data_IF_680054759341
#
_entry.id   IF_680054759341
#
_cell.length_a   1.000
_cell.length_b   1.000
_cell.length_c   1.000
_cell.angle_alpha   90.00
_cell.angle_beta   90.00
_cell.angle_gamma   90.00
#
_symmetry.space_group_name_H-M   'P 1'
#
loop_
_entity.id
_entity.type
_entity.pdbx_description
1 polymer ?
#
# COMPACT_ATOMS: atom_id res chain seq x y z
N UNK A 1 7.05 31.37 -9.51
CA UNK A 1 7.44 31.05 -7.95
C UNK A 1 8.20 29.11 -8.04
N UNK A 2 7.22 28.60 -8.42
CA UNK A 2 7.35 26.79 -9.08
C UNK A 2 8.34 27.25 -9.51
N UNK A 3 9.02 27.63 -10.75
CA UNK A 3 10.37 27.63 -11.24
C UNK A 3 11.46 27.86 -10.44
N UNK A 4 11.32 28.78 -9.24
CA UNK A 4 12.65 29.29 -8.68
C UNK A 4 12.76 28.07 -7.33
N UNK A 5 11.52 27.23 -6.63
CA UNK A 5 11.94 25.96 -6.15
C UNK A 5 12.59 25.28 -6.84
N UNK A 6 12.34 24.80 -8.22
CA UNK A 6 13.05 23.39 -8.49
C UNK A 6 14.38 24.06 -8.87
N UNK A 7 15.06 25.49 -9.05
CA UNK A 7 16.59 25.91 -9.37
C UNK A 7 16.98 25.80 -8.23
N UNK A 8 16.38 26.29 -7.15
CA UNK A 8 17.24 25.90 -5.64
C UNK A 8 17.44 24.58 -5.09
N UNK A 9 16.42 23.71 -5.25
CA UNK A 9 16.37 22.36 -5.36
C UNK A 9 18.24 22.00 -6.33
N UNK A 10 17.73 22.09 -7.54
CA UNK A 10 19.24 21.41 -8.32
C UNK A 10 20.05 22.04 -7.95
N UNK A 11 19.90 23.40 -7.72
CA UNK A 11 21.84 23.63 -6.96
C UNK A 11 21.98 23.35 -5.81
N UNK A 12 21.35 23.18 -4.67
CA UNK A 12 21.75 22.13 -3.11
C UNK A 12 22.51 20.90 -4.05
N UNK A 13 21.94 20.10 -5.17
CA UNK A 13 21.85 18.83 -5.20
C UNK A 13 23.72 18.88 -5.94
N UNK A 14 23.97 20.12 -6.61
CA UNK A 14 25.52 20.30 -7.27
C UNK A 14 26.42 21.30 -6.20
N UNK A 15 25.96 21.35 -5.16
CA UNK A 15 27.68 22.28 -4.52
C UNK A 15 28.11 21.07 -4.08
N UNK A 16 29.47 21.61 -4.68
CA UNK A 16 30.58 20.16 -4.40
C UNK A 16 31.39 20.21 -3.38
N UNK A 17 30.55 18.89 -2.24
CA UNK A 17 31.15 18.64 -0.90
C UNK A 17 32.55 18.47 -0.82
N UNK A 18 33.30 19.31 -1.07
CA UNK A 18 34.99 19.11 -1.21
C UNK A 18 35.71 17.82 -0.31
N UNK A 19 34.59 17.49 0.21
CA UNK A 19 35.16 16.34 2.05
C UNK A 19 34.69 15.01 2.14
N UNK A 20 33.78 15.14 1.62
CA UNK A 20 32.58 13.51 1.60
C UNK A 20 31.97 13.16 0.85
N UNK A 21 32.29 11.79 0.22
CA UNK A 21 31.96 11.06 -0.88
C UNK A 21 30.62 10.88 -0.86
N UNK A 22 29.51 11.13 -1.74
CA UNK A 22 27.64 10.89 -1.37
C UNK A 22 27.44 9.71 -2.14
N UNK A 23 26.23 9.60 -1.83
CA UNK A 23 26.03 7.99 -2.21
C UNK A 23 24.60 7.85 -3.07
N UNK A 24 24.86 7.28 -4.28
CA UNK A 24 23.21 7.02 -4.78
C UNK A 24 23.24 6.17 -4.93
N UNK A 25 21.85 5.24 -4.73
CA UNK A 25 21.43 3.72 -4.37
C UNK A 25 20.23 3.31 -5.10
N UNK A 26 20.08 2.37 -5.69
CA UNK A 26 19.13 1.62 -6.36
C UNK A 26 18.73 0.74 -5.46
N UNK A 27 17.36 0.35 -5.45
CA UNK A 27 16.78 -0.55 -4.34
C UNK A 27 15.77 -1.32 -5.11
N UNK A 28 15.40 -2.24 -4.76
CA UNK A 28 14.68 -4.06 -4.80
C UNK A 28 14.24 -4.81 -3.81
N UNK A 29 13.19 -4.30 -3.27
CA UNK A 29 12.61 -5.06 -2.10
C UNK A 29 11.24 -5.77 -2.39
N UNK A 30 10.86 -6.36 -0.79
CA UNK A 30 9.27 -6.83 -0.41
C UNK A 30 9.03 -5.32 0.19
N UNK A 31 7.45 -5.19 0.23
CA UNK A 31 6.67 -4.41 1.41
C UNK A 31 5.54 -5.16 2.17
N UNK A 32 5.36 -5.52 3.11
CA UNK A 32 4.77 -5.88 4.07
C UNK A 32 3.69 -5.09 4.71
N UNK A 33 2.30 -4.94 4.02
CA UNK A 33 1.75 -4.09 5.26
C UNK A 33 1.03 -4.42 6.23
N UNK A 34 0.91 -3.80 7.36
CA UNK A 34 0.55 -3.83 8.45
C UNK A 34 -1.01 -4.23 8.77
N UNK A 35 -1.87 -3.82 8.28
CA UNK A 35 -3.28 -4.48 7.43
C UNK A 35 -4.21 -3.75 8.94
N UNK A 36 -3.68 -2.85 9.51
CA UNK A 36 -4.62 -2.36 10.93
C UNK A 36 -5.89 -1.36 10.66
N UNK A 37 -6.14 -1.44 9.82
CA UNK A 37 -7.59 -0.40 9.83
C UNK A 37 -8.65 -1.66 9.16
N UNK A 38 -9.92 -0.81 9.85
CA UNK A 38 -11.31 -1.54 9.82
C UNK A 38 -11.40 -2.17 8.05
N UNK A 39 -11.08 -1.24 7.14
CA UNK A 39 -11.01 -1.42 5.89
C UNK A 39 -10.32 -2.42 4.87
N UNK A 40 -9.59 -2.83 5.49
CA UNK A 40 -8.23 -3.94 6.03
C UNK A 40 -9.30 -4.98 6.19
N UNK A 41 -9.73 -5.08 7.30
CA UNK A 41 -10.65 -6.34 7.75
C UNK A 41 -11.74 -6.24 7.45
N UNK A 42 -12.60 -5.49 6.91
CA UNK A 42 -13.48 -5.75 5.64
C UNK A 42 -13.22 -6.51 4.28
N UNK A 43 -11.83 -6.25 3.89
CA UNK A 43 -12.02 -6.61 2.44
C UNK A 43 -11.34 -8.00 3.20
N UNK A 44 -10.46 -8.46 4.06
CA UNK A 44 -10.37 -9.92 4.38
C UNK A 44 -11.29 -10.59 4.80
N UNK A 45 -12.13 -10.38 5.66
CA UNK A 45 -13.38 -10.83 5.85
C UNK A 45 -14.10 -11.29 5.22
N UNK A 46 -14.80 -9.95 4.32
CA UNK A 46 -15.80 -10.60 3.11
C UNK A 46 -15.49 -11.03 1.92
N UNK A 47 -14.14 -10.46 1.47
CA UNK A 47 -13.15 -11.45 0.32
C UNK A 47 -12.72 -12.38 0.24
N UNK A 48 -12.50 -13.71 -0.42
CA UNK A 48 -11.11 -14.74 -0.09
C UNK A 48 -10.09 -14.27 -0.81
N UNK A 49 -9.73 -12.82 0.11
CA UNK A 49 -8.71 -12.35 0.06
C UNK A 49 -7.47 -12.65 1.23
N UNK A 50 -6.33 -13.04 0.91
CA UNK A 50 -5.56 -13.45 1.77
C UNK A 50 -4.39 -12.12 2.30
N UNK A 51 -3.61 -11.78 3.45
CA UNK A 51 -2.88 -10.78 3.75
C UNK A 51 -1.57 -11.19 2.88
N UNK A 52 -1.50 -11.87 2.75
CA UNK A 52 0.02 -12.68 1.34
C UNK A 52 -0.22 -11.51 0.04
N UNK A 53 -1.42 -11.58 -0.19
CA UNK A 53 -1.84 -11.49 -1.68
C UNK A 53 -1.21 -10.11 -1.61
N UNK A 54 -1.27 -9.24 -0.70
CA UNK A 54 -1.03 -8.30 -0.50
C UNK A 54 0.40 -7.52 -0.41
N UNK A 55 1.13 -8.63 -0.38
CA UNK A 55 2.64 -9.04 -0.52
C UNK A 55 3.38 -8.98 -1.61
N UNK A 56 4.09 -7.38 -1.95
CA UNK A 56 4.79 -6.87 -3.08
C UNK A 56 6.03 -6.39 -3.45
N UNK A 57 6.45 -6.97 -4.22
CA UNK A 57 8.03 -6.21 -4.77
C UNK A 57 7.50 -4.38 -5.06
N UNK A 58 8.99 -3.81 -4.29
CA UNK A 58 9.09 -2.30 -4.30
C UNK A 58 10.39 -1.86 -4.68
N UNK A 59 9.97 -1.18 -5.82
CA UNK A 59 11.60 -0.36 -6.29
C UNK A 59 11.49 0.96 -5.33
N UNK A 60 13.28 1.25 -4.90
CA UNK A 60 13.68 2.38 -4.51
C UNK A 60 14.58 3.27 -4.98
N UNK A 61 14.82 4.03 -4.95
CA UNK A 61 16.33 4.98 -5.20
C UNK A 61 16.34 6.26 -3.78
N UNK A 62 17.39 5.91 -3.38
CA UNK A 62 18.07 7.45 -2.24
C UNK A 62 19.22 8.28 -3.05
N UNK A 63 19.35 9.05 -2.26
CA UNK A 63 20.57 9.75 -2.07
C UNK A 63 21.32 10.04 -0.80
N UNK A 64 22.42 9.70 -1.09
CA UNK A 64 22.74 10.23 1.19
C UNK A 64 23.72 11.44 0.16
N UNK A 65 23.24 12.30 1.19
CA UNK A 65 24.43 12.97 1.61
C UNK A 65 25.20 13.14 3.00
N UNK A 66 26.67 12.76 2.98
CA UNK A 66 27.26 12.42 4.03
C UNK A 66 27.91 14.58 4.91
N UNK A 67 27.27 14.53 6.15
CA UNK A 67 27.55 15.85 6.86
C UNK A 67 28.76 15.19 7.25
N UNK A 68 28.61 13.99 7.67
CA UNK A 68 30.05 13.47 8.32
C UNK A 68 30.55 12.26 7.89
N UNK A 69 31.86 11.67 8.99
CA UNK A 69 32.13 10.05 8.46
C UNK A 69 31.05 9.56 8.68
N UNK A 70 30.18 9.88 9.52
CA UNK A 70 29.09 8.87 10.49
C UNK A 70 28.22 9.03 10.33
N UNK A 71 27.04 10.66 9.75
CA UNK A 71 25.75 10.97 9.48
C UNK A 71 25.77 11.57 8.17
N UNK A 72 24.61 10.92 7.83
CA UNK A 72 24.27 10.87 6.37
C UNK A 72 22.57 12.44 6.19
N UNK A 73 22.09 13.09 5.92
CA UNK A 73 20.80 12.89 5.35
C UNK A 73 20.65 12.21 4.36
N UNK A 74 19.48 11.38 4.18
CA UNK A 74 18.83 10.68 2.99
C UNK A 74 17.83 11.38 2.24
N UNK A 75 17.83 11.26 1.14
CA UNK A 75 16.39 11.61 0.73
C UNK A 75 16.28 9.94 0.05
N UNK A 76 14.83 9.95 0.10
CA UNK A 76 14.75 8.82 -0.94
C UNK A 76 13.18 9.14 -1.41
N UNK A 77 12.82 7.70 -2.59
CA UNK A 77 11.69 7.47 -2.96
C UNK A 77 11.52 5.90 -3.55
N UNK A 78 10.34 5.48 -2.96
CA UNK A 78 10.06 4.25 -3.07
C UNK A 78 8.76 4.09 -3.64
N UNK A 79 8.43 2.57 -4.30
CA UNK A 79 6.77 2.74 -5.19
C UNK A 79 6.40 1.35 -4.91
N UNK A 80 5.02 1.04 -4.27
CA UNK A 80 4.83 -0.15 -3.61
C UNK A 80 3.42 -0.05 -5.16
N UNK A 81 2.69 -1.02 -5.27
CA UNK A 81 1.06 -1.15 -6.05
C UNK A 81 0.95 -2.88 -6.02
N UNK A 82 0.09 -3.01 -5.61
CA UNK A 82 -0.96 -4.06 -5.65
C UNK A 82 -2.85 -3.80 -5.71
N UNK A 83 -2.43 -4.72 -6.97
CA UNK A 83 -4.48 -4.90 -6.96
C UNK A 83 -4.49 -6.57 -6.82
N UNK A 84 -5.90 -6.62 -6.48
CA UNK A 84 -6.49 -7.91 -5.99
C UNK A 84 -7.83 -8.09 -6.42
N UNK A 85 -8.02 -8.91 -7.28
CA UNK A 85 -9.67 -9.39 -7.78
C UNK A 85 -10.03 -10.35 -6.71
N UNK A 86 -11.40 -10.65 -6.45
CA UNK A 86 -11.62 -11.66 -5.66
C UNK A 86 -13.35 -11.80 -5.21
N UNK A 87 -13.51 -13.11 -4.79
CA UNK A 87 -15.14 -12.82 -4.59
C UNK A 87 -15.50 -12.89 -3.17
N UNK A 88 -16.60 -12.71 -3.25
CA UNK A 88 -16.92 -12.85 -1.82
C UNK A 88 -17.80 -13.81 -1.19
N UNK A 89 -16.73 -14.59 0.03
CA UNK A 89 -17.26 -15.22 1.07
C UNK A 89 -18.84 -15.64 1.10
N UNK A 90 -19.05 -16.55 0.74
CA UNK A 90 -20.28 -17.16 1.32
C UNK A 90 -21.52 -16.63 0.49
N UNK A 91 -21.61 -16.12 -0.63
CA UNK A 91 -22.58 -14.93 -1.25
C UNK A 91 -22.70 -15.44 -2.53
N UNK A 92 -23.52 -15.79 -3.14
CA UNK A 92 -24.72 -15.77 -4.45
C UNK A 92 -25.50 -14.78 -5.55
N UNK A 93 -24.55 -14.14 -5.91
CA UNK A 93 -25.53 -12.90 -6.77
C UNK A 93 -26.71 -13.52 -7.73
N UNK A 94 -27.76 -13.13 -7.71
CA UNK A 94 -29.12 -13.40 -8.19
C UNK A 94 -29.38 -11.84 -9.50
N UNK A 95 -29.99 -11.83 -10.38
CA UNK A 95 -30.36 -11.10 -11.22
C UNK A 95 -31.65 -11.12 -10.68
N UNK A 96 -32.06 -8.92 -11.04
CA UNK A 96 -33.36 -8.78 -10.40
C UNK A 96 -34.88 -9.57 -10.95
N UNK A 97 -34.48 -9.58 -12.18
CA UNK A 97 -35.18 -10.13 -13.58
C UNK A 97 -35.82 -11.82 -13.00
N UNK A 98 -35.03 -12.28 -12.74
CA UNK A 98 -35.30 -13.90 -12.07
C UNK A 98 -35.94 -13.89 -10.88
N UNK A 99 -35.67 -13.01 -9.95
CA UNK A 99 -36.51 -13.09 -8.77
C UNK A 99 -37.88 -11.99 -8.87
N UNK A 100 -38.24 -11.48 -9.98
CA UNK A 100 -38.96 -10.00 -9.96
C UNK A 100 -39.01 -9.10 -8.92
N UNK A 101 -37.75 -8.66 -8.93
CA UNK A 101 -37.45 -7.53 -7.97
C UNK A 101 -37.12 -6.08 -8.59
N UNK A 102 -36.54 -5.68 -8.36
CA UNK A 102 -36.09 -4.29 -9.23
C UNK A 102 -34.63 -4.27 -8.75
N UNK A 103 -34.00 -4.58 -7.78
CA UNK A 103 -32.11 -4.26 -7.80
C UNK A 103 -31.92 -5.83 -7.70
N UNK A 104 -30.87 -5.79 -8.20
CA UNK A 104 -29.85 -7.64 -7.98
C UNK A 104 -29.32 -7.78 -6.37
N UNK A 105 -29.82 -8.76 -5.94
CA UNK A 105 -29.49 -9.11 -4.91
C UNK A 105 -28.42 -9.98 -4.42
N UNK A 106 -27.38 -10.18 -3.57
CA UNK A 106 -26.87 -11.43 -2.63
C UNK A 106 -27.36 -12.06 -1.70
N UNK A 107 -27.42 -13.80 -2.24
CA UNK A 107 -28.20 -14.58 -1.01
C UNK A 107 -26.49 -14.77 -0.03
N UNK A 108 -27.13 -16.03 1.31
CA UNK A 108 -26.06 -16.24 1.97
C UNK A 108 -26.06 -17.77 1.47
N UNK A 109 -25.15 -17.98 1.24
CA UNK A 109 -24.41 -18.80 0.27
C UNK A 109 -25.08 -20.66 1.40
N UNK A 110 -25.85 -21.01 0.85
CA UNK A 110 -26.95 -22.20 1.38
C UNK A 110 -26.42 -23.11 0.35
N UNK A 111 -25.80 -24.06 0.33
CA UNK A 111 -25.61 -24.95 -0.28
C UNK A 111 -26.66 -26.17 -0.49
N UNK A 112 -26.96 -26.13 -2.22
CA UNK A 112 -28.51 -27.06 -2.31
C UNK A 112 -29.35 -26.11 -2.05
N UNK A 113 -29.60 -24.74 -2.09
CA UNK A 113 -30.55 -24.20 -2.20
C UNK A 113 -30.69 -23.15 -3.14
N UNK A 114 -29.73 -22.47 -3.45
CA UNK A 114 -29.11 -21.45 -4.14
C UNK A 114 -28.43 -21.37 -5.09
N UNK A 115 -28.60 -21.77 -6.30
CA UNK A 115 -27.51 -21.48 -7.52
C UNK A 115 -27.55 -20.47 -8.50
N UNK A 116 -26.49 -19.25 -7.75
CA UNK A 116 -26.85 -17.95 -8.02
C UNK A 116 -26.90 -17.85 -9.83
N UNK A 117 -27.05 -16.59 -10.09
CA UNK A 117 -27.17 -16.45 -11.70
C UNK A 117 -25.30 -16.13 -11.88
N UNK A 118 -24.64 -15.52 -10.79
CA UNK A 118 -23.12 -14.85 -10.69
C UNK A 118 -22.52 -15.26 -9.56
N UNK A 119 -21.35 -15.15 -9.40
CA UNK A 119 -20.42 -14.82 -7.78
C UNK A 119 -19.93 -13.69 -8.29
N UNK A 120 -20.50 -12.64 -6.98
CA UNK A 120 -20.55 -11.16 -6.86
C UNK A 120 -18.29 -11.12 -6.76
N UNK A 121 -17.67 -10.20 -7.53
CA UNK A 121 -16.57 -9.86 -6.98
C UNK A 121 -16.47 -8.31 -7.30
N UNK A 122 -15.06 -8.16 -6.34
CA UNK A 122 -14.68 -6.81 -6.60
C UNK A 122 -13.14 -7.08 -6.71
N UNK A 123 -12.36 -5.59 -7.57
CA UNK A 123 -10.56 -5.34 -6.88
C UNK A 123 -10.67 -4.50 -6.02
N UNK A 124 -9.92 -5.07 -4.96
CA UNK A 124 -9.36 -3.78 -4.22
C UNK A 124 -7.83 -3.53 -4.32
N UNK A 125 -7.40 -2.11 -4.81
CA UNK A 125 -6.35 -1.57 -5.42
C UNK A 125 -5.74 -0.44 -4.25
N UNK A 126 -4.39 -1.09 -3.74
CA UNK A 126 -3.93 -0.11 -2.73
C UNK A 126 -2.48 0.30 -3.42
N UNK A 127 -2.06 1.42 -3.68
CA UNK A 127 -0.21 2.21 -4.25
C UNK A 127 -0.05 3.08 -3.37
N UNK A 128 1.16 2.72 -2.98
CA UNK A 128 1.88 4.41 -2.16
C UNK A 128 2.95 4.42 -2.43
N UNK A 129 3.34 5.61 -2.75
CA UNK A 129 4.77 6.54 -3.09
C UNK A 129 5.28 7.19 -2.24
N UNK A 130 6.19 6.52 -1.12
CA UNK A 130 6.37 7.59 -0.33
C UNK A 130 8.01 8.55 -0.88
N UNK A 131 7.80 9.88 -0.51
CA UNK A 131 8.61 10.33 -0.22
C UNK A 131 9.28 10.80 0.73
N UNK A 132 10.89 10.49 1.26
CA UNK A 132 11.24 10.18 2.42
C UNK A 132 12.50 11.13 2.85
N UNK A 133 12.65 11.99 3.52
CA UNK A 133 13.84 12.46 3.98
C UNK A 133 14.39 11.70 5.52
N UNK A 134 15.51 11.51 6.18
CA UNK A 134 15.92 10.50 6.89
C UNK A 134 17.51 11.05 7.59
N UNK A 135 17.75 10.86 8.81
CA UNK A 135 19.02 10.83 9.10
C UNK A 135 19.45 9.41 9.30
N UNK A 136 20.45 9.00 8.75
CA UNK A 136 21.21 7.93 8.56
C UNK A 136 22.36 7.81 9.53
N UNK A 137 22.68 7.18 10.63
CA UNK A 137 23.64 6.79 11.65
C UNK A 137 24.38 5.67 11.26
N UNK A 138 25.73 5.93 10.98
CA UNK A 138 26.68 4.92 10.59
C UNK A 138 27.59 4.83 11.74
N UNK A 139 27.52 4.33 13.15
CA UNK A 139 28.57 4.31 14.40
C UNK A 139 30.06 3.73 13.70
N UNK A 140 30.39 2.89 13.30
CA UNK A 140 31.58 2.41 12.85
C UNK A 140 32.21 3.22 11.82
N UNK A 141 31.17 4.51 11.12
CA UNK A 141 31.63 4.88 10.21
C UNK A 141 31.83 4.31 8.48
N UNK A 142 32.19 4.83 7.56
CA UNK A 142 32.36 4.13 6.33
C UNK A 142 33.27 3.27 5.66
N UNK A 143 34.32 2.89 6.77
CA UNK A 143 35.45 2.48 6.45
C UNK A 143 35.51 0.65 7.09
N UNK A 144 35.31 -0.46 6.57
CA UNK A 144 34.81 -1.76 7.08
C UNK A 144 34.33 -2.63 5.92
N UNK A 145 34.50 -4.19 6.68
CA UNK A 145 34.17 -4.83 5.53
C UNK A 145 32.61 -5.09 5.67
N UNK A 146 31.75 -4.79 6.74
CA UNK A 146 30.74 -4.41 7.21
C UNK A 146 30.40 -3.23 7.65
N UNK A 147 29.33 -2.17 6.82
CA UNK A 147 29.20 -0.80 7.44
C UNK A 147 27.48 -0.94 8.09
N UNK A 148 27.74 -1.41 9.08
CA UNK A 148 25.78 -1.00 9.94
C UNK A 148 25.42 0.53 9.96
N UNK A 149 24.48 0.53 9.65
CA UNK A 149 23.69 1.83 9.93
C UNK A 149 22.32 1.33 10.67
N UNK A 150 21.98 2.84 11.18
CA UNK A 150 20.38 2.79 12.07
C UNK A 150 20.26 4.50 11.11
N UNK A 151 18.57 4.54 11.17
CA UNK A 151 18.48 5.91 10.99
C UNK A 151 16.30 5.89 11.00
N UNK A 152 16.18 7.39 10.41
CA UNK A 152 14.61 7.25 10.65
C UNK A 152 14.31 8.48 10.15
N UNK A 153 13.15 8.87 9.78
CA UNK A 153 12.80 10.38 9.44
C UNK A 153 11.43 10.46 9.36
N UNK A 154 11.20 11.47 8.24
CA UNK A 154 9.50 11.71 8.20
C UNK A 154 9.73 11.62 6.64
N UNK A 155 8.26 11.75 6.16
CA UNK A 155 8.03 11.32 4.43
C UNK A 155 6.72 12.03 4.41
N UNK A 156 6.52 12.78 3.15
CA UNK A 156 5.27 12.32 2.30
C UNK A 156 4.56 11.49 1.53
N UNK A 157 3.54 10.64 1.76
CA UNK A 157 3.35 10.02 1.30
C UNK A 157 1.75 9.74 -0.61
N UNK A 158 2.12 9.52 -1.12
CA UNK A 158 1.15 9.57 -2.17
C UNK A 158 0.37 8.51 -2.14
N UNK A 159 -0.50 8.48 -1.69
CA UNK A 159 -1.36 7.38 -1.65
C UNK A 159 -2.60 7.40 -3.11
N UNK A 160 -3.17 5.80 -3.25
CA UNK A 160 -4.28 5.93 -3.61
C UNK A 160 -5.12 4.65 -2.67
N UNK A 161 -5.75 4.09 -3.19
CA UNK A 161 -6.94 3.15 -2.76
C UNK A 161 -8.06 3.38 -3.59
N UNK A 162 -8.36 1.67 -3.86
CA UNK A 162 -9.71 1.93 -4.77
C UNK A 162 -10.32 0.64 -4.92
N UNK A 163 -11.91 0.45 -4.86
CA UNK A 163 -12.34 -0.39 -4.85
C UNK A 163 -12.94 -0.73 -6.36
N UNK A 164 -13.72 -1.79 -6.74
CA UNK A 164 -14.40 -1.51 -7.94
C UNK A 164 -14.96 -2.71 -8.63
N UNK A 165 -15.78 -3.26 -9.56
CA UNK A 165 -16.63 -4.03 -9.27
C UNK A 165 -18.03 -4.10 -8.54
N UNK A 166 -18.44 -5.52 -8.05
CA UNK A 166 -19.19 -5.53 -7.59
C UNK A 166 -19.22 -5.03 -5.98
N UNK A 167 -20.36 -4.42 -5.26
CA UNK A 167 -20.73 -4.29 -3.93
C UNK A 167 -21.65 -4.28 -3.30
N UNK A 168 -21.57 -5.60 -2.08
CA UNK A 168 -22.88 -5.78 -1.58
C UNK A 168 -22.87 -4.97 -0.04
N UNK A 169 -24.21 -4.27 -0.01
CA UNK A 169 -24.77 -3.70 1.22
C UNK A 169 -25.40 -3.88 2.05
N UNK A 170 -24.55 -4.43 2.85
CA UNK A 170 -24.73 -5.29 4.14
C UNK A 170 -26.01 -4.80 5.05
N UNK A 171 -25.68 -3.57 5.33
CA UNK A 171 -26.75 -2.46 5.96
C UNK A 171 -28.14 -2.29 5.49
N UNK A 172 -28.72 -2.77 4.41
CA UNK A 172 -29.57 -2.94 3.62
C UNK A 172 -30.41 -4.56 3.46
N UNK A 173 -30.14 -5.33 4.22
CA UNK A 173 -30.74 -6.34 4.85
C UNK A 173 -32.32 -6.32 4.75
N UNK A 174 -33.22 -7.31 3.51
CA UNK A 174 -34.59 -7.56 3.18
C UNK A 174 -34.64 -8.93 3.21
N UNK A 175 -35.82 -9.11 4.03
CA UNK A 175 -36.28 -10.39 3.63
C UNK A 175 -36.73 -10.68 2.86
N UNK A 176 -36.15 -12.10 1.96
CA UNK A 176 -36.84 -12.84 1.46
C UNK A 176 -37.65 -13.73 1.20
N UNK A 177 -38.95 -14.35 1.54
CA UNK A 177 -39.50 -15.38 1.42
C UNK A 177 -40.01 -16.34 0.21
N UNK A 178 -38.76 -17.47 0.72
CA UNK A 178 -39.04 -18.16 -0.69
C UNK A 178 -40.68 -18.67 -0.78
N UNK A 179 -41.10 -18.38 -1.88
CA UNK A 179 -42.29 -19.00 -2.47
C UNK A 179 -42.34 -20.77 -2.44
N UNK A 180 -41.79 -21.28 -2.17
CA UNK A 180 -41.31 -22.59 -1.99
C UNK A 180 -41.37 -23.43 -1.54
N UNK A 181 -40.24 -23.01 -0.19
CA UNK A 181 -40.46 -23.75 1.04
C UNK A 181 -41.28 -22.57 2.26
N UNK A 182 -41.21 -21.59 2.09
CA UNK A 182 -42.28 -20.38 2.64
C UNK A 182 -41.11 -19.81 3.80
N UNK A 183 -39.55 -20.36 3.76
CA UNK A 183 -38.34 -19.94 4.91
C UNK A 183 -38.12 -18.23 4.54
N UNK A 184 -37.95 -17.70 5.36
CA UNK A 184 -37.56 -16.40 5.20
C UNK A 184 -35.74 -16.13 4.93
N UNK A 185 -35.58 -15.48 4.00
CA UNK A 185 -33.58 -15.55 3.97
C UNK A 185 -33.50 -13.99 3.68
N UNK A 186 -32.66 -13.65 4.94
CA UNK A 186 -32.04 -12.40 4.35
C UNK A 186 -31.30 -12.18 3.60
N UNK A 187 -31.34 -11.36 2.49
CA UNK A 187 -30.90 -11.06 1.27
C UNK A 187 -30.37 -9.64 1.40
N UNK A 188 -29.33 -9.49 0.47
CA UNK A 188 -28.58 -7.68 0.51
C UNK A 188 -28.25 -7.46 -1.30
N UNK A 189 -28.65 -6.37 -1.44
CA UNK A 189 -28.40 -5.61 -1.99
C UNK A 189 -27.47 -5.63 -2.80
N UNK A 190 -27.04 -5.81 -4.43
CA UNK A 190 -25.42 -5.66 -5.18
C UNK A 190 -25.60 -4.43 -6.09
N UNK A 191 -24.53 -3.93 -6.16
CA UNK A 191 -24.28 -3.17 -7.21
C UNK A 191 -23.72 -3.76 -8.03
N UNK A 192 -23.60 -4.21 -8.91
CA UNK A 192 -23.05 -5.26 -10.16
C UNK A 192 -21.98 -3.84 -11.17
N UNK A 193 -20.66 -4.90 -11.34
CA UNK A 193 -20.15 -4.05 -12.21
C UNK A 193 -19.19 -3.07 -11.91
N UNK A 194 -17.59 -2.82 -12.64
CA UNK A 194 -17.30 -1.62 -12.27
C UNK A 194 -17.30 -0.45 -12.68
N UNK A 195 -18.67 -0.56 -13.22
CA UNK A 195 -19.12 1.29 -13.76
C UNK A 195 -19.95 2.06 -12.58
N UNK A 196 -20.44 1.00 -11.46
CA UNK A 196 -21.56 1.49 -10.53
C UNK A 196 -20.52 1.44 -9.00
N UNK A 197 -20.07 0.59 -9.16
CA UNK A 197 -18.89 0.54 -7.50
C UNK A 197 -17.48 1.22 -7.80
N UNK A 198 -17.74 1.88 -8.58
CA UNK A 198 -15.86 2.48 -8.67
C UNK A 198 -16.09 3.93 -7.24
N UNK A 199 -15.64 2.99 -6.34
CA UNK A 199 -15.19 4.18 -4.97
C UNK A 199 -13.51 4.04 -4.87
N UNK A 200 -13.03 5.37 -4.68
CA UNK A 200 -11.67 5.75 -4.98
C UNK A 200 -11.35 6.82 -4.00
N UNK A 201 -10.07 6.47 -3.73
CA UNK A 201 -9.22 7.74 -2.88
C UNK A 201 -7.85 8.04 -4.26
N UNK A 202 -7.99 8.93 -4.70
CA UNK A 202 -6.69 9.43 -5.63
C UNK A 202 -5.89 10.10 -5.02
N UNK A 203 -4.81 10.36 -5.72
CA UNK A 203 -3.29 10.67 -5.39
C UNK A 203 -3.31 11.67 -4.24
N UNK A 204 -4.10 11.30 -2.84
CA UNK A 204 -3.95 11.59 -1.59
C UNK A 204 -2.77 11.74 -1.15
N UNK A 205 -2.39 12.90 -0.21
CA UNK A 205 -1.13 12.97 0.76
C UNK A 205 -1.43 12.76 2.09
N UNK A 206 -0.11 11.90 2.69
CA UNK A 206 -0.26 11.77 4.24
C UNK A 206 0.76 12.20 4.46
N UNK A 207 1.34 12.81 5.84
CA UNK A 207 2.66 12.84 6.49
C UNK A 207 2.85 11.65 7.40
N UNK A 208 3.94 11.05 7.48
CA UNK A 208 4.27 9.91 8.20
C UNK A 208 5.88 9.97 8.50
N UNK A 209 6.19 8.94 9.82
CA UNK A 209 7.72 8.65 9.80
C UNK A 209 7.90 7.21 9.71
N UNK A 210 9.25 6.87 9.54
CA UNK A 210 9.50 5.92 9.40
C UNK A 210 11.28 5.48 10.16
N UNK A 211 11.30 4.75 9.95
CA UNK A 211 12.68 4.27 11.03
C UNK A 211 13.08 2.81 10.40
N UNK A 212 14.47 2.97 10.32
CA UNK A 212 15.56 2.08 8.90
C UNK A 212 16.64 1.40 9.79
N UNK A 213 17.15 0.27 9.59
CA UNK A 213 18.39 -0.02 10.28
C UNK A 213 18.96 -1.12 8.45
N UNK A 214 20.02 -0.96 8.32
CA UNK A 214 20.60 -2.09 7.61
C UNK A 214 21.86 -2.01 7.94
N UNK A 215 22.75 -3.13 6.67
CA UNK A 215 24.28 -3.08 6.54
C UNK A 215 24.31 -3.20 5.18
N UNK A 216 25.64 -1.93 5.02
CA UNK A 216 26.47 -1.97 4.04
C UNK A 216 27.90 -2.54 3.69
N UNK A 217 27.77 -3.54 2.17
CA UNK A 217 28.90 -4.70 2.33
C UNK A 217 29.39 -4.26 1.21
N UNK A 218 31.26 -3.39 0.87
CA UNK A 218 31.98 -3.03 0.06
C UNK A 218 32.10 -3.85 -0.63
N UNK A 219 31.81 -3.84 -2.27
CA UNK A 219 31.66 -5.05 -3.12
C UNK A 219 33.17 -4.78 -3.99
N UNK A 220 33.14 -3.21 -4.19
CA UNK A 220 34.36 -2.52 -4.84
C UNK A 220 34.41 -1.42 -4.47
N UNK A 221 35.69 -0.65 -5.15
CA UNK A 221 36.41 0.63 -4.45
C UNK A 221 35.13 2.13 -4.81
N UNK A 222 34.08 1.92 -5.41
CA UNK A 222 32.97 2.84 -5.40
C UNK A 222 31.78 1.87 -5.26
N UNK A 223 31.40 1.19 -5.09
CA UNK A 223 30.53 -0.02 -4.89
C UNK A 223 30.31 -0.72 -4.02
N UNK A 224 29.15 -0.08 -3.16
CA UNK A 224 28.69 -1.50 -1.71
C UNK A 224 27.11 -2.02 -2.08
N UNK A 225 27.17 -2.90 -1.43
CA UNK A 225 25.59 -3.73 -1.36
C UNK A 225 25.24 -3.38 -0.02
N UNK A 226 23.34 -3.28 -0.07
CA UNK A 226 23.18 -2.87 0.72
C UNK A 226 21.94 -3.80 1.17
N UNK A 227 21.80 -3.47 2.10
CA UNK A 227 20.44 -4.71 2.84
C UNK A 227 20.05 -3.97 3.66
N UNK A 228 18.66 -3.32 3.67
CA UNK A 228 17.86 -2.29 4.56
C UNK A 228 16.64 -3.05 4.98
N UNK A 229 16.07 -2.93 6.46
CA UNK A 229 14.91 -2.90 6.89
C UNK A 229 14.00 -1.86 6.94
N UNK A 230 13.20 -1.48 6.60
CA UNK A 230 12.61 -0.24 7.16
C UNK A 230 11.16 -0.59 7.64
N UNK A 231 10.63 0.49 8.62
CA UNK A 231 8.99 0.47 9.04
C UNK A 231 8.92 1.46 9.13
N UNK A 232 7.74 2.11 8.01
CA UNK A 232 6.90 3.10 7.91
C UNK A 232 5.50 3.31 8.85
N UNK A 233 5.37 3.95 9.34
CA UNK A 233 4.27 4.67 10.55
C UNK A 233 3.86 5.66 9.63
N UNK A 234 2.25 5.31 8.77
CA UNK A 234 1.37 6.48 7.96
C UNK A 234 -0.12 5.73 8.35
N UNK A 235 -1.05 7.11 8.02
CA UNK A 235 -1.79 6.16 7.81
C UNK A 235 -3.10 7.68 7.30
N UNK A 236 -4.01 6.97 6.14
CA UNK A 236 -4.47 8.15 5.34
C UNK A 236 -5.89 8.28 5.81
N UNK A 237 -6.30 9.87 5.26
CA UNK A 237 -7.27 9.86 5.71
C UNK A 237 -8.75 9.61 4.83
N UNK A 238 -9.41 8.39 4.38
CA UNK A 238 -10.58 8.45 3.57
C UNK A 238 -11.71 9.38 3.65
N UNK A 239 -11.94 9.85 2.56
CA UNK A 239 -13.24 10.86 2.35
C UNK A 239 -14.31 9.68 1.14
N UNK A 240 -14.06 9.09 0.75
CA UNK A 240 -15.02 8.68 -0.29
C UNK A 240 -15.26 7.64 0.49
N UNK A 241 -14.66 6.39 1.37
CA UNK A 241 -15.03 5.63 2.28
C UNK A 241 -15.79 5.85 3.56
N UNK A 242 -17.01 6.44 3.34
CA UNK A 242 -17.74 6.73 4.29
C UNK A 242 -17.99 5.57 5.75
N UNK A 243 -18.03 5.90 6.56
CA UNK A 243 -17.83 5.25 8.17
C UNK A 243 -16.47 4.12 8.48
N UNK A 244 -15.79 4.46 7.39
CA UNK A 244 -14.24 3.59 7.71
C UNK A 244 -13.17 4.62 8.35
N UNK A 245 -12.32 3.94 9.47
CA UNK A 245 -11.59 5.18 9.97
C UNK A 245 -10.10 5.09 8.98
N UNK A 246 -9.62 5.99 9.16
CA UNK A 246 -8.02 6.36 8.70
C UNK A 246 -7.13 5.07 8.42
N UNK A 247 -7.33 4.69 6.97
CA UNK A 247 -6.44 3.64 6.51
C UNK A 247 -5.25 3.86 6.63
N UNK A 248 -4.84 2.50 6.93
CA UNK A 248 -3.33 2.05 7.78
C UNK A 248 -2.36 2.03 5.89
N UNK A 249 -1.51 2.89 5.79
CA UNK A 249 -0.82 2.78 4.71
C UNK A 249 0.73 2.06 5.47
N UNK A 250 0.75 1.79 6.65
CA UNK A 250 1.96 1.44 7.24
C UNK A 250 2.64 -0.17 6.83
N UNK A 251 3.86 -0.32 6.91
CA UNK A 251 4.15 -1.21 6.63
C UNK A 251 5.94 -2.17 7.03
N UNK A 252 6.29 -2.89 6.67
CA UNK A 252 7.63 -3.23 6.76
C UNK A 252 8.07 -3.56 5.36
N UNK A 253 8.88 -3.27 5.35
CA UNK A 253 10.18 -3.43 4.07
C UNK A 253 11.12 -3.76 3.92
N UNK A 254 11.50 -5.08 3.52
CA UNK A 254 12.89 -5.25 3.01
C UNK A 254 14.02 -5.22 1.77
N UNK A 255 14.57 -4.66 2.02
CA UNK A 255 15.20 -4.38 0.16
C UNK A 255 16.69 -4.85 0.16
N UNK A 256 17.45 -4.88 -0.91
CA UNK A 256 18.51 -5.12 -1.17
C UNK A 256 19.06 -3.78 -2.28
N UNK A 257 19.91 -3.49 -2.32
CA UNK A 257 20.62 -2.32 -3.13
C UNK A 257 21.97 -2.18 -3.66
N UNK A 258 21.85 -1.46 -4.32
CA UNK A 258 23.18 -1.24 -5.03
C UNK A 258 23.92 0.13 -4.86
N UNK A 259 24.73 0.71 -4.05
CA UNK A 259 25.04 2.05 -3.52
C UNK A 259 26.72 2.39 -4.31
N UNK A 260 26.29 3.07 -5.55
CA UNK A 260 27.59 3.97 -6.14
C UNK A 260 27.84 5.40 -5.26
N UNK A 261 29.28 5.40 -4.99
CA UNK A 261 29.94 6.02 -4.28
C UNK A 261 30.50 7.15 -4.85
N UNK A 262 30.70 8.49 -4.77
CA UNK A 262 31.22 9.60 -5.40
C UNK A 262 31.31 11.05 -5.22
#
# INVERSE_FOLDING_TARGET
MKKAIVLSLGLFLFAPSLVFSNTLTLKIGLFFPTFKSDLWETEFDQMDFKKSDYYNTNFGFSFDYFVTRQLSLVLSIDSYSKNKSGYYKGYVGYLAETLGMTDDFAFPYIPDKFDGDYDPNHSFNVTITPIQASLKLLPLGRKGKFIPYVGGGIGVYIWNVKLFGDTIFFSDEYIYSDPDTGEDVPVYPINPGADYSDIRENNRFSIGYHALGGIMIPVANRTTLELEFKYNFIKGKLENFEGFEPFDLGGYQLSIGINYWF
#
